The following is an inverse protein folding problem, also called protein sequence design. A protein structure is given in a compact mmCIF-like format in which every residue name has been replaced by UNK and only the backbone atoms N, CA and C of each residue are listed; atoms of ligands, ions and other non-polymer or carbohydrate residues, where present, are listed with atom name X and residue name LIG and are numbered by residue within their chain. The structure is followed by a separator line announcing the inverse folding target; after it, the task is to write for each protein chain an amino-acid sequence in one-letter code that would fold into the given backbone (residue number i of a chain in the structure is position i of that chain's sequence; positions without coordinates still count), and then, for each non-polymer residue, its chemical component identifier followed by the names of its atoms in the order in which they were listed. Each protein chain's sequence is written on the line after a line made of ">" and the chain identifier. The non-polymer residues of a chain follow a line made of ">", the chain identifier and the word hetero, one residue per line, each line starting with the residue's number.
data_IF_230625820273
#
_entry.id   IF_230625820273
#
_cell.length_a   1.000
_cell.length_b   1.000
_cell.length_c   1.000
_cell.angle_alpha   90.00
_cell.angle_beta   90.00
_cell.angle_gamma   90.00
#
_symmetry.space_group_name_H-M   'P 1'
#
loop_
_entity.id
_entity.type
_entity.pdbx_description
1 polymer ?
#
# COMPACT_ATOMS: atom_id res chain seq x y z
N UNK A 1 -16.13 -21.43 -8.82
CA UNK A 1 -15.54 -21.90 -7.52
C UNK A 1 -15.28 -23.63 -7.50
N UNK A 2 -14.66 -24.38 -8.65
CA UNK A 2 -15.77 -25.06 -9.17
C UNK A 2 -13.91 -26.11 -9.42
N UNK A 3 -12.92 -25.97 -10.09
CA UNK A 3 -11.85 -26.45 -11.00
C UNK A 3 -11.06 -26.88 -9.92
N UNK A 4 -11.13 -27.02 -8.51
CA UNK A 4 -10.27 -26.41 -7.42
C UNK A 4 -10.50 -28.18 -6.84
N UNK A 5 -11.54 -28.56 -6.87
CA UNK A 5 -12.01 -29.87 -5.86
C UNK A 5 -11.50 -30.99 -6.75
N UNK A 6 -11.61 -30.83 -8.28
CA UNK A 6 -10.73 -32.26 -8.81
C UNK A 6 -9.62 -32.75 -8.95
N UNK A 7 -8.78 -32.18 -8.28
CA UNK A 7 -7.20 -32.37 -7.77
C UNK A 7 -7.04 -33.13 -6.82
N UNK A 8 -8.21 -32.80 -5.70
CA UNK A 8 -7.72 -33.99 -4.55
C UNK A 8 -8.17 -35.24 -4.05
N UNK A 9 -9.16 -35.66 -5.35
CA UNK A 9 -9.38 -37.23 -5.34
C UNK A 9 -8.37 -37.98 -6.01
N UNK A 10 -7.51 -37.57 -6.72
CA UNK A 10 -6.13 -38.54 -6.68
C UNK A 10 -5.09 -39.13 -6.55
N UNK A 11 -5.24 -38.63 -5.02
CA UNK A 11 -4.04 -39.13 -4.22
C UNK A 11 -4.38 -39.84 -2.88
N UNK A 12 -5.99 -40.77 -3.31
CA UNK A 12 -6.60 -41.18 -1.94
C UNK A 12 -6.54 -42.75 -2.22
N UNK A 13 -6.00 -43.91 -3.97
CA UNK A 13 -6.10 -44.89 -4.07
C UNK A 13 -5.30 -46.06 -3.76
N UNK A 14 -4.08 -45.72 -3.23
CA UNK A 14 -3.05 -46.49 -3.21
C UNK A 14 -2.72 -46.67 -2.02
N UNK A 15 -3.58 -47.10 -0.95
CA UNK A 15 -2.91 -47.51 0.79
C UNK A 15 -4.15 -48.78 1.18
N UNK A 16 -4.21 -49.62 0.45
CA UNK A 16 -5.14 -50.69 0.99
C UNK A 16 -4.64 -52.65 0.67
N UNK A 17 -3.23 -53.02 1.44
CA UNK A 17 -2.75 -54.21 1.47
C UNK A 17 -2.39 -54.62 2.57
N UNK A 18 -2.90 -55.10 3.71
CA UNK A 18 -2.13 -55.09 5.21
C UNK A 18 -1.75 -56.90 4.48
N UNK A 19 -0.68 -57.20 5.17
CA UNK A 19 -0.25 -58.32 5.49
C UNK A 19 0.33 -58.23 7.06
N UNK A 20 0.12 -58.09 7.99
CA UNK A 20 0.27 -58.88 9.44
C UNK A 20 0.34 -60.49 9.35
N UNK A 21 1.51 -60.77 9.78
CA UNK A 21 1.89 -61.30 11.49
C UNK A 21 3.40 -61.80 11.55
N UNK A 22 4.48 -61.50 12.60
CA UNK A 22 4.94 -61.97 13.30
C UNK A 22 6.84 -62.74 12.61
N UNK A 23 7.54 -62.92 13.61
CA UNK A 23 8.71 -63.67 13.51
C UNK A 23 9.37 -64.42 14.02
N UNK A 24 10.58 -65.21 13.50
CA UNK A 24 11.69 -65.79 14.36
C UNK A 24 12.23 -67.13 13.89
N UNK A 25 13.32 -67.19 14.12
CA UNK A 25 14.32 -68.48 14.61
C UNK A 25 14.61 -69.57 13.44
N UNK A 26 15.57 -69.85 12.94
CA UNK A 26 16.02 -71.41 12.91
C UNK A 26 16.31 -72.54 11.31
N UNK A 27 16.90 -71.56 10.79
CA UNK A 27 17.54 -72.85 9.86
C UNK A 27 19.53 -72.20 10.04
N UNK A 28 19.97 -73.22 10.91
CA UNK A 28 21.25 -73.47 11.06
C UNK A 28 22.02 -74.94 11.28
N UNK A 29 21.32 -76.04 10.26
CA UNK A 29 21.87 -77.56 9.99
C UNK A 29 22.11 -77.93 8.69
N UNK A 30 23.01 -77.95 7.75
CA UNK A 30 23.95 -79.38 7.21
C UNK A 30 25.41 -78.95 6.65
N UNK A 31 26.39 -78.95 6.83
CA UNK A 31 27.40 -79.96 6.60
C UNK A 31 28.45 -80.01 7.54
N UNK A 32 28.77 -80.60 7.90
CA UNK A 32 30.15 -81.48 8.89
C UNK A 32 30.35 -82.69 8.86
N UNK A 33 31.58 -83.24 8.82
CA UNK A 33 31.91 -84.65 8.14
C UNK A 33 31.76 -84.97 6.96
N UNK A 34 32.39 -85.53 5.76
CA UNK A 34 33.66 -86.95 6.58
C UNK A 34 34.92 -86.46 6.20
N UNK A 35 35.93 -87.33 6.41
CA UNK A 35 37.39 -87.60 6.76
C UNK A 35 37.59 -88.89 6.02
N UNK A 36 38.56 -90.05 5.84
CA UNK A 36 39.96 -89.15 5.79
C UNK A 36 40.93 -89.94 4.80
N UNK A 37 42.40 -89.68 4.47
CA UNK A 37 43.24 -90.42 3.63
C UNK A 37 43.13 -91.44 3.08
N UNK A 38 44.51 -91.48 2.74
CA UNK A 38 45.12 -93.12 1.81
C UNK A 38 45.74 -92.48 0.39
N UNK A 39 46.80 -91.80 0.08
CA UNK A 39 48.19 -92.65 -0.08
C UNK A 39 48.23 -93.60 -1.19
N UNK A 40 49.60 -93.23 -1.93
CA UNK A 40 50.25 -94.01 -2.97
C UNK A 40 50.05 -95.12 -3.87
N UNK A 41 50.61 -95.23 -4.73
CA UNK A 41 51.72 -95.19 -5.95
C UNK A 41 51.77 -95.75 -7.52
N UNK A 42 52.54 -95.04 -8.44
CA UNK A 42 52.99 -95.69 -9.79
C UNK A 42 52.50 -96.04 -10.96
N UNK A 43 52.14 -95.85 -11.88
CA UNK A 43 52.76 -95.44 -13.26
C UNK A 43 51.92 -96.88 -14.01
N UNK A 44 51.47 -96.85 -15.32
CA UNK A 44 52.16 -96.39 -16.54
C UNK A 44 51.23 -96.69 -17.87
N UNK A 45 51.56 -95.81 -19.04
CA UNK A 45 51.51 -95.72 -20.75
C UNK A 45 50.16 -95.39 -20.63
N UNK A 46 49.89 -94.44 -21.64
CA UNK A 46 50.30 -93.90 -22.50
C UNK A 46 49.46 -93.35 -23.79
N UNK A 47 49.75 -91.84 -24.46
CA UNK A 47 49.04 -91.13 -25.20
C UNK A 47 47.61 -91.77 -25.67
N UNK A 48 46.76 -90.68 -25.78
CA UNK A 48 46.09 -90.20 -26.90
C UNK A 48 45.70 -89.13 -26.72
N UNK A 49 45.59 -88.07 -27.59
CA UNK A 49 45.44 -86.57 -27.45
C UNK A 49 43.77 -86.13 -27.58
N UNK A 50 43.45 -85.76 -26.74
CA UNK A 50 42.10 -84.83 -26.20
C UNK A 50 42.13 -83.73 -25.81
N UNK A 51 41.83 -82.12 -26.30
CA UNK A 51 41.45 -81.55 -25.41
C UNK A 51 40.46 -81.23 -24.69
N UNK A 52 40.72 -81.63 -23.49
CA UNK A 52 39.98 -81.65 -22.41
C UNK A 52 40.69 -81.30 -21.32
N UNK A 53 39.87 -79.65 -20.63
CA UNK A 53 40.57 -78.72 -19.97
C UNK A 53 41.09 -79.45 -18.58
N UNK A 54 42.16 -79.23 -18.49
CA UNK A 54 43.54 -79.53 -16.44
C UNK A 54 41.94 -79.32 -15.35
N UNK A 55 40.97 -79.93 -14.94
CA UNK A 55 39.91 -79.91 -13.97
C UNK A 55 40.26 -79.35 -13.02
N UNK A 56 41.45 -79.31 -12.81
CA UNK A 56 42.07 -78.06 -11.71
C UNK A 56 42.29 -76.80 -12.20
N UNK A 57 43.17 -76.58 -13.38
CA UNK A 57 42.89 -75.24 -14.35
C UNK A 57 41.67 -74.38 -14.33
N UNK A 58 40.70 -75.12 -14.61
CA UNK A 58 39.24 -74.77 -14.50
C UNK A 58 38.93 -74.42 -13.07
N UNK A 59 38.85 -75.25 -12.22
CA UNK A 59 38.72 -75.22 -10.61
C UNK A 59 39.35 -73.57 -9.72
N UNK A 60 40.42 -73.91 -10.54
CA UNK A 60 41.84 -72.45 -10.27
C UNK A 60 41.29 -71.10 -10.84
N UNK A 61 40.50 -71.44 -11.82
CA UNK A 61 39.96 -69.73 -12.69
C UNK A 61 38.97 -69.65 -12.00
N UNK A 62 37.83 -70.38 -11.88
CA UNK A 62 36.32 -70.39 -11.41
C UNK A 62 36.62 -69.51 -9.81
N UNK A 63 37.74 -70.56 -9.20
CA UNK A 63 37.58 -69.73 -7.53
C UNK A 63 38.65 -68.11 -7.66
N UNK A 64 39.35 -67.87 -8.79
CA UNK A 64 39.79 -66.98 -9.14
C UNK A 64 38.75 -65.64 -9.39
N UNK A 65 37.51 -66.04 -10.19
CA UNK A 65 36.92 -65.75 -10.49
C UNK A 65 35.84 -65.39 -9.43
N UNK A 66 35.06 -66.04 -8.52
CA UNK A 66 34.51 -66.11 -7.52
C UNK A 66 35.08 -65.52 -6.45
N UNK A 67 36.37 -65.38 -6.18
CA UNK A 67 37.18 -64.30 -5.61
C UNK A 67 37.40 -62.79 -6.05
N UNK A 68 37.27 -62.48 -7.18
CA UNK A 68 36.66 -61.67 -7.66
C UNK A 68 35.72 -60.80 -7.91
N UNK A 69 34.42 -61.68 -8.13
CA UNK A 69 32.66 -61.33 -7.54
C UNK A 69 32.87 -61.07 -6.42
N UNK A 70 33.15 -61.45 -5.11
CA UNK A 70 33.22 -61.48 -3.79
C UNK A 70 33.81 -60.18 -3.00
N UNK A 71 34.63 -60.14 -4.37
CA UNK A 71 35.45 -58.43 -4.14
C UNK A 71 34.49 -57.65 -4.74
N UNK A 72 34.57 -57.52 -5.44
CA UNK A 72 32.85 -56.51 -6.37
C UNK A 72 31.82 -56.41 -5.66
N UNK A 73 31.12 -57.49 -5.13
CA UNK A 73 30.05 -57.55 -4.34
C UNK A 73 29.87 -56.58 -3.07
N UNK A 74 31.16 -56.73 -2.32
CA UNK A 74 31.63 -56.20 -1.05
C UNK A 74 32.11 -54.40 -1.51
N UNK A 75 32.40 -54.20 -2.69
CA UNK A 75 32.36 -52.74 -3.50
C UNK A 75 30.97 -51.98 -3.27
N UNK A 76 30.15 -52.73 -3.76
CA UNK A 76 28.65 -52.55 -4.47
C UNK A 76 28.44 -52.04 -2.82
N UNK A 77 28.61 -52.85 -2.02
CA UNK A 77 27.66 -52.77 -0.60
C UNK A 77 28.42 -51.37 0.03
N UNK A 78 29.62 -51.38 -0.35
CA UNK A 78 30.95 -49.92 0.38
C UNK A 78 29.84 -48.50 -0.08
N UNK A 79 29.61 -48.72 -2.07
CA UNK A 79 29.17 -47.25 -2.43
C UNK A 79 27.66 -47.24 -2.06
N UNK A 80 26.64 -48.30 -1.88
CA UNK A 80 25.34 -48.32 -1.67
C UNK A 80 25.11 -47.86 0.08
N UNK A 81 26.45 -48.21 1.02
CA UNK A 81 25.67 -47.62 2.51
C UNK A 81 26.73 -46.31 2.27
N UNK A 82 27.47 -46.06 1.77
CA UNK A 82 28.30 -44.28 1.60
C UNK A 82 26.66 -43.47 0.33
N UNK A 83 26.01 -44.22 -0.35
CA UNK A 83 24.86 -43.57 -1.03
C UNK A 83 23.98 -42.97 0.07
N UNK A 84 23.14 -44.19 1.22
CA UNK A 84 22.64 -44.08 1.76
C UNK A 84 22.43 -43.05 2.96
N UNK A 85 23.89 -42.98 2.98
CA UNK A 85 24.46 -41.99 4.35
C UNK A 85 24.55 -40.37 3.86
N UNK A 86 24.66 -40.56 2.34
CA UNK A 86 24.05 -39.24 1.51
C UNK A 86 23.39 -38.89 1.52
N UNK A 87 22.08 -39.80 1.27
CA UNK A 87 20.78 -39.49 0.98
C UNK A 87 20.15 -39.33 2.30
N UNK A 88 20.51 -39.72 3.30
CA UNK A 88 19.66 -38.96 4.91
C UNK A 88 20.73 -37.91 5.09
N UNK A 89 21.74 -37.00 4.11
CA UNK A 89 22.17 -35.69 4.84
C UNK A 89 21.38 -34.78 3.59
N UNK A 90 21.37 -35.39 2.91
CA UNK A 90 19.88 -34.55 1.78
C UNK A 90 19.04 -34.28 2.29
N UNK A 91 17.80 -35.07 3.09
CA UNK A 91 17.05 -35.35 3.57
C UNK A 91 16.42 -34.06 4.29
N UNK A 92 17.80 -34.09 5.73
CA UNK A 92 17.83 -33.31 6.59
C UNK A 92 18.31 -32.07 6.09
N UNK A 93 18.96 -31.68 4.92
CA UNK A 93 19.00 -30.32 4.24
C UNK A 93 17.74 -30.15 3.91
N UNK A 94 16.84 -30.73 2.97
CA UNK A 94 15.66 -30.84 2.55
C UNK A 94 14.64 -29.84 3.61
N UNK A 95 14.56 -31.07 4.94
CA UNK A 95 13.50 -30.13 6.01
C UNK A 95 14.19 -28.90 6.66
N UNK A 96 15.37 -28.86 6.81
CA UNK A 96 15.87 -27.34 7.10
C UNK A 96 15.45 -25.81 5.74
N UNK A 97 15.54 -26.52 4.85
CA UNK A 97 15.40 -25.73 3.75
C UNK A 97 13.69 -25.16 3.64
N UNK A 98 13.34 -26.56 3.85
CA UNK A 98 11.07 -26.69 4.24
C UNK A 98 10.65 -25.71 5.56
N UNK A 99 11.51 -25.69 6.52
CA UNK A 99 11.34 -24.85 7.46
C UNK A 99 11.60 -23.35 7.63
N UNK A 100 12.84 -23.15 6.90
CA UNK A 100 13.69 -21.91 7.05
C UNK A 100 12.16 -21.50 5.29
N UNK A 101 11.77 -21.97 4.73
CA UNK A 101 10.78 -21.53 3.74
C UNK A 101 9.51 -21.60 4.12
N UNK A 102 8.54 -22.13 5.24
CA UNK A 102 8.06 -22.21 6.26
C UNK A 102 8.17 -20.91 6.84
N UNK A 103 8.85 -20.63 7.66
CA UNK A 103 9.09 -19.48 8.75
C UNK A 103 9.35 -17.79 7.75
N UNK A 104 9.82 -17.71 6.56
CA UNK A 104 9.51 -17.12 5.53
C UNK A 104 8.57 -16.46 4.80
N UNK A 105 7.81 -17.58 4.68
CA UNK A 105 5.97 -17.39 4.27
C UNK A 105 5.23 -16.27 5.65
N UNK A 106 5.15 -16.89 6.92
CA UNK A 106 4.81 -16.63 7.61
C UNK A 106 5.47 -14.80 8.05
N UNK A 107 6.75 -14.48 8.04
CA UNK A 107 7.04 -13.34 7.95
C UNK A 107 6.38 -12.38 6.86
N UNK A 108 6.81 -12.82 5.54
CA UNK A 108 5.66 -12.56 4.44
C UNK A 108 4.29 -11.90 4.80
N UNK A 109 3.61 -12.91 5.22
CA UNK A 109 2.41 -12.67 5.63
C UNK A 109 2.36 -11.98 6.45
N UNK A 110 2.94 -11.42 7.67
CA UNK A 110 2.86 -10.56 8.66
C UNK A 110 3.49 -9.08 7.92
N UNK A 111 4.16 -8.81 7.02
CA UNK A 111 4.40 -7.67 6.14
C UNK A 111 3.64 -7.13 6.11
N UNK A 112 2.77 -8.15 5.05
CA UNK A 112 1.95 -8.19 4.03
C UNK A 112 0.82 -7.23 4.80
N UNK A 113 0.15 -7.90 6.09
CA UNK A 113 -0.86 -7.10 6.94
C UNK A 113 -0.17 -6.06 7.12
N UNK A 114 1.06 -5.75 7.91
CA UNK A 114 1.22 -4.66 8.20
C UNK A 114 0.97 -3.60 7.11
N UNK A 115 1.94 -3.94 5.99
CA UNK A 115 1.57 -2.93 4.89
C UNK A 115 0.42 -2.71 4.49
N UNK A 116 -1.01 -3.23 4.90
CA UNK A 116 -1.92 -2.85 4.22
C UNK A 116 -2.75 -1.88 5.58
N UNK A 117 -2.29 -2.38 6.29
CA UNK A 117 -2.55 -1.22 7.59
C UNK A 117 -2.04 0.17 7.68
N UNK A 118 -0.56 0.00 7.31
CA UNK A 118 0.09 1.19 6.73
C UNK A 118 -0.51 1.76 6.04
N UNK A 119 -0.77 1.44 4.67
CA UNK A 119 -1.54 1.97 3.14
C UNK A 119 -2.95 2.51 4.05
N UNK A 120 -3.91 1.91 4.42
CA UNK A 120 -4.89 2.26 4.88
C UNK A 120 -5.06 3.90 6.49
N UNK A 121 -4.11 3.52 6.98
CA UNK A 121 -3.48 4.87 7.81
C UNK A 121 -3.23 6.35 6.62
N UNK A 122 -2.38 5.62 6.39
CA UNK A 122 -1.96 6.77 5.52
C UNK A 122 -3.19 7.62 4.27
N UNK A 123 -4.01 6.97 3.88
CA UNK A 123 -5.47 7.28 2.84
C UNK A 123 -6.29 7.34 3.43
N UNK A 124 -6.32 7.74 5.04
CA UNK A 124 -7.32 8.09 6.31
C UNK A 124 -6.71 9.43 6.71
N UNK A 125 -5.42 9.45 7.00
CA UNK A 125 -4.48 11.07 7.27
C UNK A 125 -4.73 11.64 6.08
N UNK A 126 -4.94 11.05 4.49
CA UNK A 126 -4.12 12.01 3.47
C UNK A 126 -6.08 12.39 2.92
N UNK A 127 -7.01 11.95 3.30
CA UNK A 127 -8.51 12.44 3.75
C UNK A 127 -8.70 13.42 4.63
N UNK A 128 -8.27 13.39 6.12
CA UNK A 128 -8.23 14.11 6.59
C UNK A 128 -7.40 15.78 6.40
N UNK A 129 -6.59 14.78 6.16
CA UNK A 129 -5.43 16.37 5.51
C UNK A 129 -5.65 16.53 4.36
N UNK A 130 -6.63 16.68 3.70
CA UNK A 130 -7.24 17.66 2.53
C UNK A 130 -7.54 19.02 3.41
N UNK A 131 -6.45 19.87 3.29
CA UNK A 131 -6.48 20.99 3.94
C UNK A 131 -7.67 21.92 3.18
N UNK A 132 -8.27 22.02 4.22
CA UNK A 132 -10.01 22.97 3.55
C UNK A 132 -9.58 24.40 3.23
N UNK A 133 -8.99 24.66 2.06
CA UNK A 133 -8.55 25.91 1.29
C UNK A 133 -9.67 26.29 0.58
N UNK A 134 -10.22 27.78 1.45
CA UNK A 134 -11.31 28.63 1.31
C UNK A 134 -10.11 29.73 1.36
N UNK A 135 -11.10 30.54 0.13
CA UNK A 135 -10.10 32.04 -0.37
C UNK A 135 -10.99 32.66 -1.40
N UNK A 136 -11.24 33.81 -1.47
CA UNK A 136 -12.08 34.42 -2.42
C UNK A 136 -11.39 36.05 -2.47
N UNK A 137 -11.45 36.68 -3.65
CA UNK A 137 -11.77 37.86 -4.14
C UNK A 137 -12.46 38.38 -5.14
N UNK A 138 -13.04 39.33 -4.95
CA UNK A 138 -14.03 39.98 -6.05
C UNK A 138 -14.15 41.61 -5.72
N UNK A 139 -14.65 42.10 -6.85
CA UNK A 139 -14.73 43.43 -6.93
C UNK A 139 -16.55 43.52 -7.91
N UNK A 140 -17.01 44.86 -7.38
CA UNK A 140 -18.33 45.26 -7.92
C UNK A 140 -18.86 44.86 -9.17
N UNK A 141 -18.25 45.06 -10.49
CA UNK A 141 -18.01 45.47 -11.44
C UNK A 141 -17.22 44.56 -11.92
N UNK A 142 -17.49 43.73 -13.67
CA UNK A 142 -16.37 43.68 -14.63
C UNK A 142 -16.23 44.09 -15.60
N UNK A 143 -16.72 44.81 -15.93
CA UNK A 143 -16.37 46.05 -17.34
C UNK A 143 -17.73 47.74 -16.93
N UNK A 144 -16.97 48.25 -17.63
CA UNK A 144 -17.97 49.69 -17.50
C UNK A 144 -17.28 50.40 -16.16
N UNK A 145 -18.14 51.32 -16.00
CA UNK A 145 -18.03 52.22 -15.03
C UNK A 145 -19.41 52.06 -14.25
N UNK A 146 -19.53 52.05 -12.62
CA UNK A 146 -20.86 52.58 -11.77
C UNK A 146 -20.48 53.12 -10.60
N UNK A 147 -21.51 53.73 -10.28
CA UNK A 147 -21.76 54.19 -8.95
C UNK A 147 -22.72 53.12 -8.07
N UNK A 148 -23.10 53.26 -7.12
CA UNK A 148 -23.50 52.62 -5.96
C UNK A 148 -24.26 53.34 -4.70
N UNK A 149 -25.47 53.20 -4.52
CA UNK A 149 -25.69 54.28 -3.74
C UNK A 149 -25.95 55.70 -4.53
N UNK A 150 -26.13 56.97 -3.49
CA UNK A 150 -26.36 56.76 -2.10
C UNK A 150 -28.02 56.27 -2.06
N UNK A 151 -28.12 54.78 -1.10
CA UNK A 151 -29.50 55.09 -0.84
C UNK A 151 -30.05 55.09 0.84
N UNK A 152 -31.32 55.51 1.23
CA UNK A 152 -31.31 56.24 2.29
C UNK A 152 -31.61 54.57 3.41
N UNK A 153 -31.12 53.54 2.92
CA UNK A 153 -31.35 52.35 3.74
C UNK A 153 -30.18 52.29 3.81
N UNK A 154 -29.49 51.07 4.81
CA UNK A 154 -28.29 50.18 4.94
C UNK A 154 -28.78 48.88 3.87
N UNK A 155 -27.83 49.30 2.33
CA UNK A 155 -27.95 47.97 1.52
C UNK A 155 -27.02 46.77 1.37
N UNK A 156 -27.42 45.46 0.79
CA UNK A 156 -26.28 44.80 0.69
C UNK A 156 -25.57 44.87 -0.42
N UNK A 157 -24.09 44.89 -0.60
CA UNK A 157 -23.02 45.17 -1.44
C UNK A 157 -22.62 43.77 -1.98
N UNK A 158 -23.25 43.38 -3.19
CA UNK A 158 -22.82 42.34 -4.18
C UNK A 158 -21.65 42.56 -5.46
N UNK A 159 -20.11 41.64 -5.08
CA UNK A 159 -19.14 41.96 -5.58
C UNK A 159 -19.56 40.83 -7.03
N UNK A 160 -19.98 41.46 -7.83
CA UNK A 160 -20.31 40.63 -9.33
C UNK A 160 -19.08 39.71 -9.67
N UNK A 161 -18.23 40.54 -9.68
CA UNK A 161 -16.96 40.04 -10.57
C UNK A 161 -16.05 39.18 -9.65
N UNK A 162 -16.03 37.98 -10.36
CA UNK A 162 -15.10 36.71 -9.00
C UNK A 162 -13.21 37.07 -9.36
N UNK A 163 -12.86 37.22 -9.07
CA UNK A 163 -11.25 37.29 -9.54
C UNK A 163 -10.76 35.31 -8.63
N UNK A 164 -10.98 34.96 -8.15
CA UNK A 164 -10.82 34.14 -6.95
C UNK A 164 -11.99 33.61 -6.24
N UNK A 165 -12.65 31.78 -5.89
CA UNK A 165 -13.41 31.62 -5.61
C UNK A 165 -13.26 30.32 -4.79
N UNK A 166 -11.65 29.60 -4.05
CA UNK A 166 -11.81 28.26 -3.81
C UNK A 166 -12.54 28.22 -2.75
N UNK A 167 -12.91 26.93 -2.61
CA UNK A 167 -13.91 26.40 -2.08
C UNK A 167 -15.73 26.72 -1.95
N UNK A 168 -15.44 27.49 -3.09
CA UNK A 168 -17.64 28.06 -3.25
C UNK A 168 -18.00 28.55 -2.33
N UNK A 169 -17.01 29.63 -1.72
CA UNK A 169 -18.30 29.59 -0.16
C UNK A 169 -18.25 30.90 -0.44
N UNK A 170 -18.15 31.90 -1.36
CA UNK A 170 -18.67 32.78 -1.57
C UNK A 170 -19.29 33.51 -2.90
N UNK A 171 -21.19 33.84 -2.81
CA UNK A 171 -21.80 33.95 -3.67
C UNK A 171 -22.34 35.15 -4.43
N UNK A 172 -21.94 35.18 -5.53
CA UNK A 172 -21.60 36.44 -6.44
C UNK A 172 -23.11 36.84 -7.13
N UNK A 173 -24.05 36.20 -6.29
CA UNK A 173 -25.59 36.80 -6.93
C UNK A 173 -26.11 37.68 -5.62
N UNK A 174 -25.99 36.69 -4.46
CA UNK A 174 -26.11 37.51 -3.14
C UNK A 174 -25.13 38.62 -2.50
N UNK A 175 -23.96 38.37 -2.23
CA UNK A 175 -22.85 39.00 -2.15
C UNK A 175 -22.54 38.43 -0.51
N UNK A 176 -22.92 37.30 -0.88
CA UNK A 176 -22.30 36.28 0.58
C UNK A 176 -21.54 35.13 0.25
N UNK A 177 -20.46 35.53 1.85
CA UNK A 177 -19.50 34.18 1.87
C UNK A 177 -20.44 33.68 3.09
N UNK A 178 -20.19 32.28 2.79
CA UNK A 178 -20.93 31.63 3.84
C UNK A 178 -19.99 30.69 4.40
N UNK A 179 -19.27 30.07 5.45
CA UNK A 179 -18.26 29.51 6.40
C UNK A 179 -18.46 27.99 5.92
N UNK A 180 -18.07 27.43 5.00
CA UNK A 180 -17.88 25.68 4.66
C UNK A 180 -17.21 25.12 5.87
N UNK A 181 -16.61 25.27 6.41
CA UNK A 181 -15.80 24.54 8.06
C UNK A 181 -15.70 25.48 8.91
N UNK A 182 -15.64 25.23 10.11
CA UNK A 182 -15.45 25.60 11.44
C UNK A 182 -14.23 26.08 11.23
N UNK A 183 -13.34 27.25 11.86
CA UNK A 183 -12.24 28.20 11.54
C UNK A 183 -11.83 29.27 11.72
N UNK A 184 -10.88 29.87 12.24
CA UNK A 184 -10.32 31.23 12.20
C UNK A 184 -10.23 31.76 10.55
N UNK A 185 -10.93 32.72 10.04
CA UNK A 185 -11.20 33.17 8.36
C UNK A 185 -10.77 34.81 8.66
N UNK A 186 -9.79 35.38 8.16
CA UNK A 186 -9.14 36.86 7.75
C UNK A 186 -10.76 37.16 6.57
N UNK A 187 -10.93 38.82 6.66
CA UNK A 187 -11.44 39.35 5.89
C UNK A 187 -11.48 40.48 5.42
N UNK A 188 -11.19 41.63 4.39
CA UNK A 188 -10.62 42.77 4.21
C UNK A 188 -11.85 43.10 3.18
N UNK A 189 -12.03 44.60 3.07
CA UNK A 189 -12.93 45.69 2.09
C UNK A 189 -12.16 46.73 1.93
N UNK A 190 -12.11 46.87 0.85
CA UNK A 190 -11.60 48.40 0.22
C UNK A 190 -12.96 48.67 -0.64
N UNK A 191 -13.14 50.17 -0.12
CA UNK A 191 -14.20 51.08 -0.61
C UNK A 191 -13.24 52.13 -1.21
N UNK A 192 -14.26 52.67 -2.06
CA UNK A 192 -13.48 54.18 -2.99
C UNK A 192 -14.85 54.84 -3.58
N UNK A 193 -14.75 56.01 -3.62
CA UNK A 193 -16.03 56.70 -4.09
C UNK A 193 -15.26 58.38 -4.77
N UNK A 194 -15.66 59.11 -6.07
CA UNK A 194 -15.03 60.33 -6.04
C UNK A 194 -15.64 60.96 -5.19
N UNK A 195 -15.50 62.18 -4.40
CA UNK A 195 -15.86 62.83 -2.95
C UNK A 195 -17.11 63.29 -3.38
N UNK A 196 -18.03 63.81 -2.49
CA UNK A 196 -18.88 64.33 -2.80
C UNK A 196 -19.54 65.08 -1.24
N UNK A 197 -20.27 66.46 -1.44
CA UNK A 197 -20.28 67.60 -0.21
C UNK A 197 -21.42 66.78 0.42
N UNK A 198 -22.19 65.86 0.17
CA UNK A 198 -22.91 65.31 1.45
C UNK A 198 -22.96 63.78 0.94
N UNK A 199 -22.26 63.19 0.26
CA UNK A 199 -22.29 61.62 0.28
C UNK A 199 -21.24 60.97 0.78
N UNK A 200 -20.60 59.93 1.51
CA UNK A 200 -18.99 59.88 1.83
C UNK A 200 -19.22 58.71 0.74
N UNK A 201 -18.21 57.82 0.91
CA UNK A 201 -17.78 56.45 0.87
C UNK A 201 -17.73 55.63 2.17
N UNK A 202 -18.49 54.29 2.27
CA UNK A 202 -18.58 53.92 3.88
C UNK A 202 -19.14 52.83 3.42
N UNK A 203 -18.78 52.06 3.94
CA UNK A 203 -19.24 50.04 4.06
C UNK A 203 -18.77 49.36 5.47
N UNK A 204 -20.03 48.33 6.13
CA UNK A 204 -19.45 47.66 7.08
C UNK A 204 -19.86 46.15 6.82
N UNK A 205 -18.24 45.69 7.20
CA UNK A 205 -18.51 44.08 7.30
C UNK A 205 -19.59 43.67 8.62
N UNK A 206 -20.60 42.78 7.77
CA UNK A 206 -21.32 42.03 8.39
C UNK A 206 -21.21 40.88 9.02
N UNK A 207 -21.17 40.40 10.27
CA UNK A 207 -21.31 39.10 10.75
C UNK A 207 -22.64 38.49 10.86
N UNK A 208 -23.20 37.61 9.91
CA UNK A 208 -24.80 37.26 9.97
C UNK A 208 -25.86 38.57 10.27
N UNK A 209 -26.27 38.82 11.30
CA UNK A 209 -27.08 40.10 11.99
C UNK A 209 -26.38 41.35 12.35
N UNK A 210 -25.16 41.17 12.63
CA UNK A 210 -24.30 42.23 13.48
C UNK A 210 -23.35 42.97 12.78
N UNK A 211 -23.15 44.04 12.89
CA UNK A 211 -21.92 44.92 12.35
C UNK A 211 -20.59 44.93 13.15
N UNK A 212 -19.99 44.62 11.83
CA UNK A 212 -18.59 44.34 12.93
C UNK A 212 -17.69 45.14 12.86
N UNK A 213 -16.83 45.66 11.42
CA UNK A 213 -15.92 46.89 11.58
C UNK A 213 -16.71 47.85 10.27
N UNK A 214 -16.16 48.96 10.26
CA UNK A 214 -16.56 49.71 9.02
C UNK A 214 -15.40 50.67 8.32
N UNK A 215 -15.39 50.10 7.18
CA UNK A 215 -14.58 51.39 6.34
C UNK A 215 -15.39 52.81 5.59
N UNK A 216 -14.94 53.50 6.19
CA UNK A 216 -15.26 55.35 6.00
C UNK A 216 -14.59 56.09 5.87
N UNK A 217 -14.77 56.83 4.67
CA UNK A 217 -14.30 57.72 4.16
C UNK A 217 -14.61 59.33 3.30
N UNK A 218 -14.72 60.43 3.93
CA UNK A 218 -15.29 61.36 3.22
C UNK A 218 -14.82 62.57 3.05
N UNK A 219 -14.76 62.80 1.74
CA UNK A 219 -14.07 64.41 1.17
C UNK A 219 -15.19 64.81 0.28
N UNK A 220 -15.20 66.05 0.45
CA UNK A 220 -16.16 66.74 -0.94
C UNK A 220 -15.51 67.00 -2.43
N UNK A 221 -14.25 66.86 -2.74
CA UNK A 221 -14.03 66.61 -3.84
C UNK A 221 -12.52 65.68 -3.89
N UNK A 222 -11.85 64.99 -5.14
CA UNK A 222 -11.37 64.39 -5.65
C UNK A 222 -11.38 62.93 -5.50
N UNK A 223 -11.01 61.77 -5.64
CA UNK A 223 -11.10 60.06 -5.39
C UNK A 223 -10.59 59.76 -4.06
N UNK A 224 -11.19 59.02 -2.96
CA UNK A 224 -11.26 59.09 -1.69
C UNK A 224 -11.24 57.26 -1.74
N UNK A 225 -10.31 56.91 -0.80
CA UNK A 225 -11.09 55.32 -0.36
C UNK A 225 -10.72 55.00 1.06
N UNK A 226 -11.11 53.95 1.86
CA UNK A 226 -11.28 53.18 3.21
C UNK A 226 -11.22 52.17 2.65
N UNK A 227 -10.21 51.49 3.83
CA UNK A 227 -10.26 49.71 4.17
C UNK A 227 -10.66 49.82 5.15
N UNK A 228 -10.53 48.43 5.58
CA UNK A 228 -10.83 47.68 7.13
C UNK A 228 -10.77 46.07 6.98
N UNK A 229 -10.30 45.60 7.85
CA UNK A 229 -10.06 44.05 7.75
C UNK A 229 -10.19 43.43 9.19
N UNK A 230 -10.92 42.29 9.25
CA UNK A 230 -11.31 41.54 10.67
C UNK A 230 -10.99 39.80 10.64
N UNK A 231 -10.25 39.64 11.40
CA UNK A 231 -10.07 38.29 11.35
C UNK A 231 -11.30 37.57 12.74
N UNK A 232 -12.29 36.45 12.04
CA UNK A 232 -13.25 36.19 12.59
C UNK A 232 -12.91 34.82 13.42
N UNK A 233 -13.86 33.91 14.20
CA UNK A 233 -13.91 32.81 14.45
C UNK A 233 -15.49 32.44 13.91
N UNK A 234 -15.76 31.70 12.57
CA UNK A 234 -16.60 30.86 12.31
C UNK A 234 -17.15 30.08 12.42
N UNK A 235 -18.22 29.33 12.84
CA UNK A 235 -18.88 28.18 12.97
C UNK A 235 -19.33 27.79 11.25
N UNK A 236 -19.82 26.40 11.02
CA UNK A 236 -20.08 26.23 9.71
C UNK A 236 -21.10 26.81 9.88
N UNK A 237 -21.63 27.19 8.45
CA UNK A 237 -22.82 28.13 7.95
C UNK A 237 -23.06 29.27 8.45
N UNK A 238 -21.94 30.37 8.88
CA UNK A 238 -21.87 31.30 9.34
C UNK A 238 -21.42 32.42 8.34
N UNK A 239 -22.69 33.80 8.05
CA UNK A 239 -22.70 34.31 6.92
C UNK A 239 -21.52 35.61 7.08
N UNK A 240 -20.68 35.87 6.02
CA UNK A 240 -20.33 37.11 6.14
C UNK A 240 -20.68 37.81 4.88
N UNK A 241 -20.78 39.31 4.84
CA UNK A 241 -20.93 40.10 3.39
C UNK A 241 -20.61 41.24 3.62
N UNK A 242 -20.89 42.74 2.93
CA UNK A 242 -20.82 43.94 3.13
C UNK A 242 -22.11 44.62 2.78
N UNK A 243 -22.36 45.45 3.89
CA UNK A 243 -23.27 46.65 3.77
C UNK A 243 -22.70 47.95 3.26
N UNK A 244 -23.29 48.30 2.43
CA UNK A 244 -22.86 50.25 2.13
C UNK A 244 -24.09 50.49 3.40
N UNK A 245 -23.17 51.54 4.09
CA UNK A 245 -24.21 52.97 4.76
C UNK A 245 -25.03 53.50 3.73
N UNK A 246 -26.05 53.88 5.04
CA UNK A 246 -26.85 54.79 4.73
C UNK A 246 -26.20 55.86 4.11
N UNK A 247 -26.89 56.35 2.81
CA UNK A 247 -26.80 57.84 2.23
C UNK A 247 -25.17 57.98 1.85
N UNK A 248 -24.17 56.45 1.83
CA UNK A 248 -23.09 56.50 1.28
C UNK A 248 -22.80 55.97 0.09
N UNK A 249 -22.16 56.63 -1.00
CA UNK A 249 -22.03 55.95 -2.73
C UNK A 249 -20.45 55.70 -2.52
N UNK A 250 -20.34 53.96 -3.13
CA UNK A 250 -19.40 53.70 -4.00
C UNK A 250 -18.91 53.70 -5.15
N UNK A 251 -17.87 54.09 -5.63
CA UNK A 251 -17.68 53.16 -7.27
C UNK A 251 -16.86 52.83 -7.33
N UNK A 252 -17.13 51.88 -8.25
CA UNK A 252 -16.08 50.69 -9.04
C UNK A 252 -15.84 50.87 -10.76
N UNK A 253 -15.07 50.49 -11.67
CA UNK A 253 -14.81 50.28 -12.80
C UNK A 253 -13.50 49.31 -13.27
N UNK A 254 -13.18 49.30 -14.13
CA UNK A 254 -12.53 47.89 -14.39
C UNK A 254 -11.11 47.93 -14.14
N UNK A 255 -11.17 49.14 -13.25
CA UNK A 255 -9.50 49.66 -12.01
C UNK A 255 -9.74 48.72 -10.99
N UNK A 256 -11.32 47.96 -10.68
CA UNK A 256 -11.56 47.83 -9.54
C UNK A 256 -11.15 47.75 -8.06
N UNK A 257 -12.04 49.27 -8.40
CA UNK A 257 -11.30 50.22 -6.38
C UNK A 257 -12.33 49.50 -5.35
N UNK A 258 -13.43 49.16 -5.62
CA UNK A 258 -14.07 48.46 -4.32
C UNK A 258 -14.07 47.06 -4.33
N UNK A 259 -13.63 46.42 -3.72
CA UNK A 259 -13.41 45.02 -3.02
C UNK A 259 -13.29 44.57 -2.00
N UNK A 260 -14.03 42.96 -2.00
CA UNK A 260 -13.87 42.18 -0.89
C UNK A 260 -13.84 41.14 -1.29
N UNK A 261 -12.59 40.73 0.17
CA UNK A 261 -11.92 39.58 -0.26
C UNK A 261 -11.99 38.81 1.51
N UNK A 262 -11.92 37.39 0.78
CA UNK A 262 -10.91 36.77 2.28
C UNK A 262 -10.99 35.08 2.13
N UNK A 263 -10.29 34.87 3.64
CA UNK A 263 -9.58 33.42 3.37
C UNK A 263 -9.90 32.76 4.54
N UNK A 264 -10.19 31.40 4.64
CA UNK A 264 -9.63 30.36 6.05
C UNK A 264 -7.79 30.61 6.23
N UNK A 265 -7.75 30.86 7.54
CA UNK A 265 -6.32 31.11 8.23
C UNK A 265 -5.93 29.38 8.63
N UNK A 266 -6.54 28.67 9.33
CA UNK A 266 -6.76 27.53 9.75
C UNK A 266 -8.29 26.74 10.57
N UNK A 267 -8.64 25.89 10.50
CA UNK A 267 -9.56 24.68 10.76
C UNK A 267 -9.35 24.91 12.56
N UNK A 268 -10.60 24.77 12.99
CA UNK A 268 -10.82 24.61 14.67
C UNK A 268 -11.21 22.99 15.04
#
# INVERSE_FOLDING_TARGET
>A
METFLSFLLLICSVSAAQLTTEPDSDIKAHLLKTETKGEETAKTSNNQQSCTPDIHAVLREMSATLAVLKYEIRDLQRENEAKDSELELQKIELDKLKTKQQALTGELVTIKSRANITENHVEALRRDGEVKKVAFSASVVASGEKYIGPFNTQTTLVFRYVVTNIGNAYNHNTGFFTAPVRGVYHFEIHVGAHGHASHPSGAHIMKNRQQVFMAYEHQPSGFGSSATGVTLLLEVGDVVFVRLWHNSRIFDNENHHSTFSGHLIFTM
#
